data_IF_459617202415
#
_entry.id   IF_459617202415
#
_cell.length_a   1.000
_cell.length_b   1.000
_cell.length_c   1.000
_cell.angle_alpha   90.00
_cell.angle_beta   90.00
_cell.angle_gamma   90.00
#
_symmetry.space_group_name_H-M   'P 1'
#
loop_
_entity.id
_entity.type
_entity.pdbx_description
1 polymer ?
#
# COMPACT_ATOMS: atom_id res chain seq x y z
N UNK A 1 -27.43 2.71 -11.66
CA UNK A 1 -28.75 2.25 -10.76
C UNK A 1 -28.78 1.22 -9.56
N UNK A 2 -28.58 0.30 -9.19
CA UNK A 2 -28.62 -0.56 -8.55
C UNK A 2 -26.99 -0.10 -7.33
N UNK A 3 -26.16 0.29 -7.55
CA UNK A 3 -24.91 1.06 -7.08
C UNK A 3 -25.67 2.52 -5.98
N UNK A 4 -26.13 2.94 -6.61
CA UNK A 4 -26.84 4.10 -6.16
C UNK A 4 -28.17 4.43 -4.97
N UNK A 5 -28.35 2.75 -5.01
CA UNK A 5 -29.67 2.41 -4.21
C UNK A 5 -29.02 1.73 -2.79
N UNK A 6 -27.56 1.52 -2.87
CA UNK A 6 -26.75 0.95 -1.61
C UNK A 6 -27.63 0.65 -0.45
N UNK A 7 -28.21 2.45 -0.16
CA UNK A 7 -28.47 2.17 1.26
C UNK A 7 -29.89 1.84 1.54
N UNK A 8 -30.88 1.68 0.39
CA UNK A 8 -31.93 1.44 0.47
C UNK A 8 -31.93 -0.15 0.59
N UNK A 9 -30.81 -0.78 -0.44
CA UNK A 9 -30.81 -2.29 -0.34
C UNK A 9 -30.31 -2.55 0.67
N UNK A 10 -29.74 -1.95 1.38
CA UNK A 10 -28.38 -2.75 3.05
C UNK A 10 -29.44 -2.44 3.88
N UNK A 11 -30.98 -1.62 3.60
CA UNK A 11 -31.10 -1.80 4.76
C UNK A 11 -32.76 -2.86 4.73
N UNK A 12 -32.46 -3.66 3.79
CA UNK A 12 -33.35 -4.73 3.59
C UNK A 12 -32.24 -5.97 3.73
N UNK A 13 -31.17 -6.22 4.39
CA UNK A 13 -30.26 -6.98 4.48
C UNK A 13 -30.78 -7.17 6.00
N UNK A 14 -30.94 -9.03 6.27
CA UNK A 14 -31.04 -9.24 7.31
C UNK A 14 -29.60 -9.82 8.10
N UNK A 15 -29.33 -9.33 8.82
CA UNK A 15 -28.28 -9.67 9.66
C UNK A 15 -28.24 -10.92 10.55
N UNK A 16 -27.67 -12.00 9.77
CA UNK A 16 -27.59 -13.25 10.35
C UNK A 16 -26.56 -13.42 9.98
N UNK A 17 -25.61 -14.56 9.98
CA UNK A 17 -24.39 -15.38 9.95
C UNK A 17 -23.74 -15.25 8.74
N UNK A 18 -24.36 -15.47 7.50
CA UNK A 18 -24.53 -14.59 5.98
C UNK A 18 -25.51 -13.61 5.92
N UNK A 19 -24.98 -12.52 5.58
CA UNK A 19 -26.45 -11.69 5.40
C UNK A 19 -26.99 -12.12 4.28
N UNK A 20 -28.24 -11.52 3.88
CA UNK A 20 -29.33 -12.72 3.14
C UNK A 20 -30.13 -10.66 2.98
N UNK A 21 -30.48 -11.26 1.53
CA UNK A 21 -31.67 -10.10 0.73
C UNK A 21 -32.58 -11.02 0.46
N UNK A 22 -33.75 -10.86 0.48
CA UNK A 22 -35.02 -11.69 -0.22
C UNK A 22 -35.18 -10.76 -1.92
N UNK A 23 -35.72 -12.17 -2.95
CA UNK A 23 -35.79 -11.67 -3.56
C UNK A 23 -36.75 -10.54 -4.21
N UNK A 24 -38.41 -10.55 -3.16
CA UNK A 24 -39.14 -9.70 -3.14
C UNK A 24 -39.04 -8.12 -2.87
N UNK A 25 -37.45 -8.11 -1.69
CA UNK A 25 -36.83 -7.25 -1.53
C UNK A 25 -36.66 -6.54 -2.73
N UNK A 26 -35.78 -6.86 -3.66
CA UNK A 26 -35.38 -6.37 -4.52
C UNK A 26 -36.33 -6.18 -5.87
N UNK A 27 -37.32 -7.16 -5.98
CA UNK A 27 -38.40 -6.60 -7.16
C UNK A 27 -38.96 -5.58 -6.58
N UNK A 28 -39.61 -5.12 -5.57
CA UNK A 28 -39.87 -4.25 -4.72
C UNK A 28 -39.02 -2.65 -4.93
N UNK A 29 -38.01 -2.67 -5.39
CA UNK A 29 -37.54 -1.47 -5.36
C UNK A 29 -37.38 -0.46 -6.56
N UNK A 30 -38.08 0.42 -6.53
CA UNK A 30 -38.49 1.34 -7.36
C UNK A 30 -37.59 1.84 -7.44
N UNK A 31 -37.14 2.16 -9.23
CA UNK A 31 -36.19 3.06 -9.91
C UNK A 31 -36.68 3.60 -11.14
N UNK A 32 -36.28 4.96 -11.05
CA UNK A 32 -36.67 6.09 -12.01
C UNK A 32 -36.43 5.50 -12.97
N UNK A 33 -36.94 5.62 -14.72
CA UNK A 33 -36.45 5.26 -16.05
C UNK A 33 -36.69 6.56 -16.90
N UNK A 34 -35.51 7.37 -17.56
CA UNK A 34 -35.53 7.97 -18.52
C UNK A 34 -35.84 6.83 -19.71
N UNK A 35 -35.83 8.21 -20.71
CA UNK A 35 -35.86 8.12 -21.75
C UNK A 35 -34.34 7.21 -22.01
N UNK A 36 -34.95 6.11 -23.23
CA UNK A 36 -33.79 5.39 -23.68
C UNK A 36 -32.46 6.09 -24.38
N UNK A 37 -32.40 7.67 -24.95
CA UNK A 37 -31.84 8.52 -25.25
C UNK A 37 -30.73 8.92 -24.14
N UNK A 38 -31.54 9.40 -22.98
CA UNK A 38 -31.17 10.16 -22.08
C UNK A 38 -30.41 9.28 -21.10
N UNK A 39 -30.58 7.11 -21.23
CA UNK A 39 -29.90 6.77 -20.64
C UNK A 39 -28.43 6.13 -21.47
N UNK A 40 -28.64 5.91 -22.33
CA UNK A 40 -27.77 6.24 -23.64
C UNK A 40 -26.50 7.18 -23.25
N UNK A 41 -26.81 8.63 -23.14
CA UNK A 41 -25.86 9.45 -22.72
C UNK A 41 -25.75 9.35 -21.09
N UNK A 42 -26.59 9.45 -20.05
CA UNK A 42 -25.64 8.48 -18.81
C UNK A 42 -24.77 7.82 -19.23
N UNK A 43 -24.60 6.47 -19.39
CA UNK A 43 -24.38 5.76 -19.92
C UNK A 43 -22.71 5.98 -20.44
N UNK A 44 -22.58 6.95 -21.80
CA UNK A 44 -21.58 7.27 -22.30
C UNK A 44 -21.01 8.19 -21.55
N UNK A 45 -21.15 8.59 -20.56
CA UNK A 45 -20.74 9.74 -19.12
C UNK A 45 -20.02 8.52 -18.58
N UNK A 46 -20.40 8.06 -17.83
CA UNK A 46 -19.97 7.14 -16.75
C UNK A 46 -18.90 5.95 -17.00
N UNK A 47 -18.81 5.65 -18.49
CA UNK A 47 -18.29 4.72 -19.29
C UNK A 47 -16.78 5.34 -19.50
N UNK A 48 -16.94 6.35 -20.07
CA UNK A 48 -15.67 7.34 -20.20
C UNK A 48 -14.81 7.64 -18.63
N UNK A 49 -15.66 8.09 -18.31
CA UNK A 49 -15.04 8.12 -16.64
C UNK A 49 -14.09 6.95 -15.90
N UNK A 50 -15.08 5.61 -16.56
CA UNK A 50 -14.20 3.63 -15.99
C UNK A 50 -13.09 3.93 -17.38
N UNK A 51 -12.98 4.00 -18.42
CA UNK A 51 -12.06 4.08 -19.19
C UNK A 51 -10.80 4.55 -18.60
N UNK A 52 -11.02 6.32 -18.32
CA UNK A 52 -10.04 7.05 -18.03
C UNK A 52 -9.40 6.52 -16.43
N UNK A 53 -10.06 6.09 -15.67
CA UNK A 53 -9.53 5.78 -14.45
C UNK A 53 -8.79 4.19 -14.63
N UNK A 54 -8.97 3.18 -15.79
CA UNK A 54 -8.79 2.00 -15.87
C UNK A 54 -7.75 2.61 -16.81
N UNK A 55 -7.41 3.26 -17.59
CA UNK A 55 -6.04 3.99 -18.41
C UNK A 55 -4.96 4.72 -17.20
N UNK A 56 -5.51 5.28 -16.64
CA UNK A 56 -4.60 5.90 -15.28
C UNK A 56 -3.86 4.41 -14.61
N UNK A 57 -4.61 3.81 -14.33
CA UNK A 57 -4.30 2.41 -13.56
C UNK A 57 -3.27 1.56 -14.10
N UNK A 58 -3.71 1.59 -15.21
CA UNK A 58 -2.28 0.57 -16.67
C UNK A 58 -1.06 1.25 -16.61
N UNK A 59 -1.34 2.86 -16.29
CA UNK A 59 -0.06 3.49 -16.51
C UNK A 59 0.68 3.35 -15.45
N UNK A 60 0.15 3.84 -14.60
CA UNK A 60 0.69 3.40 -13.01
C UNK A 60 1.32 1.91 -12.53
N UNK A 61 0.67 0.76 -13.41
CA UNK A 61 1.35 0.01 -13.22
C UNK A 61 2.76 -0.70 -14.63
N UNK A 62 2.31 0.17 -14.87
CA UNK A 62 3.60 0.37 -16.44
C UNK A 62 4.90 1.02 -15.66
N UNK A 63 4.33 2.62 -14.94
CA UNK A 63 5.41 3.11 -14.02
C UNK A 63 6.10 2.18 -12.77
N UNK A 64 5.18 1.41 -12.68
CA UNK A 64 5.70 0.79 -10.93
C UNK A 64 6.58 -0.58 -11.88
N UNK A 65 5.97 -0.84 -12.63
CA UNK A 65 7.20 -2.26 -13.52
C UNK A 65 8.43 -1.29 -14.06
N UNK A 66 8.46 -0.26 -14.66
CA UNK A 66 9.68 0.45 -15.35
C UNK A 66 10.46 0.75 -14.04
N UNK A 67 9.71 1.58 -12.61
CA UNK A 67 10.48 1.62 -11.16
C UNK A 67 11.43 0.28 -10.91
N UNK A 68 10.58 -0.74 -11.03
CA UNK A 68 11.59 -2.35 -10.21
C UNK A 68 12.86 -2.58 -11.36
N UNK A 69 12.27 -2.01 -12.63
CA UNK A 69 13.25 -3.01 -13.76
C UNK A 69 14.38 -1.44 -13.49
N UNK A 70 14.74 -0.16 -13.25
CA UNK A 70 15.50 0.76 -13.51
C UNK A 70 16.21 0.57 -11.63
N UNK A 71 15.67 0.45 -11.11
CA UNK A 71 15.90 -0.07 -9.66
C UNK A 71 17.16 -1.11 -9.25
N UNK A 72 16.12 -2.41 -10.32
CA UNK A 72 17.13 -3.47 -10.47
C UNK A 72 18.43 -3.49 -10.96
N UNK A 73 18.27 -2.64 -12.02
CA UNK A 73 19.56 -2.38 -13.27
C UNK A 73 19.99 -1.49 -12.38
N UNK A 74 20.08 -0.44 -11.40
CA UNK A 74 20.82 0.35 -10.95
C UNK A 74 21.89 -0.22 -9.60
N UNK A 75 20.82 -1.17 -9.25
CA UNK A 75 21.38 -1.85 -7.91
C UNK A 75 21.71 -3.14 -7.99
N UNK A 76 22.06 -3.53 -9.29
CA UNK A 76 22.97 -5.03 -9.27
C UNK A 76 24.10 -5.02 -9.05
N UNK A 77 24.85 -6.12 -8.77
CA UNK A 77 25.95 -6.33 -8.27
C UNK A 77 27.22 -5.55 -9.48
N UNK A 78 27.97 -5.02 -9.37
CA UNK A 78 29.16 -4.32 -10.42
C UNK A 78 30.52 -4.38 -9.96
N UNK A 79 31.47 -4.71 -11.33
CA UNK A 79 32.63 -4.85 -10.68
C UNK A 79 33.53 -3.47 -9.43
N UNK A 80 34.10 -4.28 -9.21
CA UNK A 80 34.61 -2.92 -7.97
C UNK A 80 33.61 -2.55 -7.04
N UNK A 81 32.56 -3.11 -6.47
CA UNK A 81 31.27 -3.33 -5.82
C UNK A 81 31.21 -4.42 -4.63
N UNK A 82 31.63 -4.57 -3.68
CA UNK A 82 31.87 -5.64 -2.94
C UNK A 82 30.30 -6.11 -2.54
N UNK A 83 30.48 -7.47 -2.45
CA UNK A 83 28.98 -8.10 -2.15
C UNK A 83 29.14 -8.58 -0.28
N UNK A 84 28.16 -8.10 0.47
CA UNK A 84 28.67 -8.38 1.94
C UNK A 84 27.66 -8.78 2.14
N UNK A 85 27.50 -10.03 3.51
CA UNK A 85 26.38 -10.12 3.97
C UNK A 85 25.41 -9.51 5.27
N UNK A 86 24.47 -9.49 4.98
CA UNK A 86 23.50 -7.98 6.15
C UNK A 86 24.26 -8.55 7.79
N UNK A 87 25.04 -9.97 7.94
CA UNK A 87 25.60 -9.86 9.25
C UNK A 87 26.50 -9.16 9.42
N UNK A 88 27.32 -8.70 8.47
CA UNK A 88 28.72 -8.17 8.54
C UNK A 88 28.91 -6.34 8.49
N UNK A 89 27.62 -5.71 8.50
CA UNK A 89 26.92 -4.76 8.27
C UNK A 89 26.56 -4.46 9.54
N UNK A 90 25.93 -4.99 10.00
CA UNK A 90 24.80 -5.25 11.52
C UNK A 90 25.70 -5.07 12.44
N UNK A 91 25.03 -3.77 13.28
CA UNK A 91 25.47 -3.50 14.57
C UNK A 91 25.23 -4.00 16.05
N UNK A 92 23.56 -4.60 15.14
CA UNK A 92 22.42 -5.27 16.11
C UNK A 92 21.91 -5.89 15.36
N UNK A 93 21.03 -7.31 15.61
CA UNK A 93 19.96 -7.71 14.80
C UNK A 93 19.02 -8.58 16.25
N UNK A 94 18.09 -8.42 15.40
CA UNK A 94 16.86 -8.40 17.19
C UNK A 94 15.52 -8.97 16.65
N UNK A 95 14.66 -10.12 16.80
CA UNK A 95 13.33 -10.12 17.01
C UNK A 95 12.79 -9.05 17.97
N UNK A 96 11.69 -8.05 17.16
CA UNK A 96 10.71 -7.68 18.07
C UNK A 96 9.92 -8.73 19.33
N UNK A 97 9.04 -7.56 20.03
CA UNK A 97 8.11 -8.05 21.05
C UNK A 97 6.91 -8.17 20.91
N UNK A 98 6.08 -9.23 20.85
CA UNK A 98 4.59 -9.26 20.50
C UNK A 98 3.58 -7.96 21.23
N UNK A 99 2.55 -7.88 19.91
CA UNK A 99 1.98 -6.47 19.98
C UNK A 99 0.64 -7.13 19.29
N UNK A 100 -0.21 -7.34 20.63
CA UNK A 100 -1.53 -7.82 19.96
C UNK A 100 -2.47 -6.47 19.53
N UNK A 101 -3.10 -7.37 18.22
CA UNK A 101 -4.06 -6.03 17.80
C UNK A 101 -5.29 -5.58 18.81
N UNK A 102 -5.57 -5.95 19.75
CA UNK A 102 -6.62 -5.21 20.93
C UNK A 102 -5.51 -3.92 21.99
N UNK A 103 -3.96 -4.32 21.75
CA UNK A 103 -3.18 -3.87 22.43
C UNK A 103 -2.81 -2.47 21.63
N UNK A 104 -3.48 -2.13 20.43
CA UNK A 104 -3.40 -0.84 19.65
C UNK A 104 -4.28 0.33 20.00
N UNK A 105 -3.63 1.13 20.31
CA UNK A 105 -4.13 2.68 20.78
C UNK A 105 -4.02 3.59 19.89
N UNK A 106 -4.86 4.64 20.25
CA UNK A 106 -4.68 6.02 19.13
C UNK A 106 -4.03 7.15 19.51
N UNK A 107 -3.10 6.56 21.05
CA UNK A 107 -2.13 7.45 21.69
C UNK A 107 -1.27 6.46 22.27
N UNK A 108 0.09 6.93 22.61
CA UNK A 108 1.21 6.49 22.86
C UNK A 108 2.37 6.23 23.07
N UNK A 109 2.99 5.31 23.04
CA UNK A 109 4.14 4.97 22.55
C UNK A 109 4.46 4.35 20.88
N UNK A 110 4.64 5.05 20.17
CA UNK A 110 4.66 4.42 18.65
C UNK A 110 5.09 3.24 18.19
N UNK A 111 4.69 2.76 18.02
CA UNK A 111 5.03 0.75 17.30
C UNK A 111 4.25 0.48 15.93
N UNK A 112 5.48 -0.57 15.56
CA UNK A 112 5.12 -1.01 14.03
C UNK A 112 4.96 -2.33 14.06
N UNK A 113 3.31 -3.30 14.03
CA UNK A 113 3.38 -4.28 13.45
C UNK A 113 3.39 -4.97 12.36
N UNK A 114 3.90 -6.16 11.99
CA UNK A 114 4.63 -6.43 11.04
C UNK A 114 3.25 -6.52 9.63
N UNK A 115 2.27 -6.83 10.18
CA UNK A 115 1.51 -6.34 9.03
C UNK A 115 1.04 -5.05 8.16
N UNK A 116 1.64 -4.15 9.49
CA UNK A 116 1.63 -2.58 9.01
C UNK A 116 2.79 -2.55 7.54
N UNK A 117 4.00 -2.91 7.51
CA UNK A 117 5.02 -2.92 6.71
C UNK A 117 4.23 -3.53 5.28
N UNK A 118 3.39 -4.51 5.18
CA UNK A 118 3.10 -4.92 4.25
C UNK A 118 2.01 -3.98 3.45
N UNK A 119 1.08 -3.62 4.25
CA UNK A 119 -0.03 -2.61 3.80
C UNK A 119 0.35 -1.19 3.90
N UNK A 120 0.63 -0.87 4.70
CA UNK A 120 0.26 0.81 5.04
C UNK A 120 2.42 1.03 4.54
N UNK A 121 3.67 1.08 5.07
CA UNK A 121 4.73 1.06 4.45
C UNK A 121 5.16 1.32 3.51
N UNK A 122 5.69 1.95 2.39
CA UNK A 122 6.54 1.84 1.33
C UNK A 122 7.98 1.31 1.58
N UNK A 123 9.21 2.10 0.77
CA UNK A 123 10.46 1.58 0.77
C UNK A 123 11.02 2.30 2.31
N UNK A 124 10.16 3.67 2.48
CA UNK A 124 10.54 4.13 4.01
C UNK A 124 9.57 4.22 4.66
N UNK A 125 9.98 4.89 5.94
CA UNK A 125 8.75 5.92 6.65
C UNK A 125 9.62 6.58 7.74
N UNK A 126 8.87 7.52 8.11
CA UNK A 126 8.95 8.70 9.00
C UNK A 126 8.27 8.74 10.13
N UNK A 127 7.16 8.31 10.20
CA UNK A 127 5.88 8.60 11.59
C UNK A 127 5.13 7.15 11.34
N UNK A 128 5.05 6.33 12.76
CA UNK A 128 4.15 5.11 13.03
C UNK A 128 3.20 5.58 12.97
N UNK A 129 2.56 4.85 11.92
CA UNK A 129 0.96 4.62 12.24
C UNK A 129 -0.04 4.14 13.36
N UNK A 130 1.05 3.41 14.27
CA UNK A 130 0.31 2.72 15.34
C UNK A 130 0.84 2.96 16.60
N UNK A 131 0.20 3.30 18.03
CA UNK A 131 0.68 3.15 19.00
C UNK A 131 0.17 2.22 20.49
N UNK A 132 0.60 2.28 21.38
CA UNK A 132 0.75 1.24 22.51
C UNK A 132 1.16 1.51 23.81
N UNK A 133 0.65 1.03 25.18
CA UNK A 133 0.71 1.55 26.09
C UNK A 133 2.00 0.35 26.85
N UNK A 134 3.14 0.97 27.10
CA UNK A 134 4.57 0.33 27.74
C UNK A 134 3.88 -0.93 28.52
N UNK A 135 3.02 -0.60 29.38
CA UNK A 135 2.52 -1.38 30.12
C UNK A 135 2.03 -2.75 29.36
N UNK A 136 1.51 -3.05 28.04
CA UNK A 136 0.78 -4.05 27.83
C UNK A 136 2.21 -4.56 26.76
N UNK A 137 3.61 -4.58 26.89
CA UNK A 137 4.71 -4.65 26.59
C UNK A 137 5.54 -5.62 27.42
N UNK A 138 5.13 -6.46 27.90
CA UNK A 138 6.62 -7.12 28.71
C UNK A 138 7.79 -6.92 28.47
N UNK A 139 8.73 -6.85 27.41
CA UNK A 139 9.68 -7.10 26.86
C UNK A 139 9.93 -6.09 25.51
N UNK A 140 9.39 -4.63 25.83
CA UNK A 140 9.78 -3.82 24.82
C UNK A 140 11.26 -3.84 24.23
N UNK A 141 10.93 -4.03 22.94
CA UNK A 141 11.94 -3.90 21.84
C UNK A 141 11.81 -3.02 20.92
N UNK A 142 12.86 -2.08 20.85
CA UNK A 142 12.71 -0.79 20.34
C UNK A 142 13.73 -0.41 18.69
N UNK A 143 13.36 0.24 17.83
CA UNK A 143 13.92 0.78 17.06
C UNK A 143 13.98 2.30 17.06
N UNK A 144 15.30 2.51 15.79
CA UNK A 144 15.22 4.41 16.03
C UNK A 144 15.70 4.90 14.44
N UNK A 145 15.42 6.22 14.16
CA UNK A 145 16.77 6.43 12.82
C UNK A 145 17.30 5.75 12.27
N UNK A 146 17.59 5.33 11.14
CA UNK A 146 18.29 4.36 10.28
C UNK A 146 17.87 3.12 10.54
N UNK A 147 17.24 2.15 11.09
CA UNK A 147 16.90 1.05 11.19
C UNK A 147 16.22 0.20 10.10
N UNK A 148 16.50 -0.75 9.96
CA UNK A 148 15.98 -1.80 8.80
C UNK A 148 14.49 -2.93 9.81
N UNK A 149 13.59 -2.44 9.48
CA UNK A 149 12.71 -3.66 9.46
C UNK A 149 11.81 -4.82 8.67
N UNK A 150 12.16 -5.65 8.88
CA UNK A 150 11.92 -6.92 8.17
C UNK A 150 10.92 -7.33 8.78
N UNK A 151 9.61 -8.09 7.88
CA UNK A 151 8.15 -8.73 8.48
C UNK A 151 8.69 -9.79 8.18
N UNK A 152 8.75 -10.74 9.37
CA UNK A 152 8.94 -12.27 8.96
C UNK A 152 7.89 -13.21 9.04
N UNK A 153 6.56 -12.84 9.29
CA UNK A 153 5.34 -13.70 8.72
C UNK A 153 4.92 -12.58 7.80
N UNK A 154 4.42 -13.68 6.32
CA UNK A 154 3.59 -13.07 5.27
C UNK A 154 2.73 -14.40 4.86
N UNK A 155 1.89 -13.94 4.04
CA UNK A 155 1.13 -15.14 3.71
C UNK A 155 1.59 -15.47 2.19
N UNK A 156 2.54 -14.69 1.56
CA UNK A 156 3.20 -15.11 0.12
C UNK A 156 4.56 -15.48 0.16
N UNK A 157 5.50 -16.13 -0.23
CA UNK A 157 6.45 -16.85 -0.60
C UNK A 157 7.35 -15.65 -0.88
N UNK A 158 7.03 -14.79 -2.38
CA UNK A 158 7.49 -13.78 -3.06
C UNK A 158 7.74 -12.23 -2.07
N UNK A 159 6.96 -12.06 -0.97
CA UNK A 159 6.68 -11.10 -0.52
C UNK A 159 7.70 -11.47 0.94
N UNK A 160 7.81 -12.57 1.58
CA UNK A 160 7.92 -12.60 2.66
C UNK A 160 9.67 -12.21 2.88
N UNK A 161 9.64 -11.49 4.41
CA UNK A 161 10.66 -10.81 4.52
C UNK A 161 10.82 -9.04 4.04
N UNK A 162 9.53 -8.75 3.73
CA UNK A 162 9.59 -7.73 2.86
C UNK A 162 10.20 -6.25 4.21
N UNK A 163 10.71 -5.65 3.49
CA UNK A 163 11.57 -4.72 4.46
C UNK A 163 11.24 -3.35 4.00
N UNK A 164 11.70 -2.21 5.48
CA UNK A 164 11.18 -1.16 5.17
C UNK A 164 12.36 -0.40 6.27
N UNK A 165 12.93 0.90 5.87
CA UNK A 165 13.43 1.63 6.32
C UNK A 165 12.37 2.73 7.31
N UNK A 166 13.35 2.82 8.51
CA UNK A 166 12.77 4.00 9.60
C UNK A 166 13.72 4.99 9.78
N UNK A 167 13.12 6.46 9.04
CA UNK A 167 13.86 7.91 8.84
C UNK A 167 13.45 8.54 10.01
N UNK A 168 12.65 8.30 10.71
CA UNK A 168 11.76 9.02 11.74
C UNK A 168 12.62 9.64 12.95
N UNK A 169 12.40 10.28 13.72
CA UNK A 169 13.09 10.44 14.73
C UNK A 169 12.75 9.99 16.29
N UNK A 170 11.52 9.77 16.29
CA UNK A 170 10.86 8.85 17.57
C UNK A 170 11.43 7.31 17.86
N UNK A 171 11.72 7.17 19.30
CA UNK A 171 11.77 6.03 19.71
C UNK A 171 10.45 5.08 19.46
N UNK A 172 10.48 4.23 18.66
CA UNK A 172 9.26 3.40 18.65
C UNK A 172 9.73 1.81 18.71
N UNK A 173 8.46 1.03 18.89
CA UNK A 173 8.57 -0.48 19.43
C UNK A 173 8.21 -1.05 18.38
N UNK A 174 9.19 -2.52 18.15
CA UNK A 174 9.28 -3.58 16.91
C UNK A 174 8.06 -4.53 17.59
N UNK A 175 7.05 -4.91 16.55
CA UNK A 175 5.90 -6.14 17.13
C UNK A 175 6.71 -7.37 16.71
N UNK A 176 6.49 -8.62 17.39
CA UNK A 176 6.55 -9.81 17.66
C UNK A 176 7.31 -10.49 16.27
N UNK A 177 6.24 -10.43 14.82
CA UNK A 177 6.81 -10.88 14.14
C UNK A 177 7.61 -9.89 12.91
N UNK A 178 8.61 -8.68 13.57
CA UNK A 178 9.46 -8.30 13.24
C UNK A 178 10.74 -8.59 13.63
N UNK A 179 11.66 -8.22 12.81
CA UNK A 179 13.59 -8.63 12.80
C UNK A 179 13.72 -6.69 12.26
N UNK A 180 14.28 -6.33 13.26
CA UNK A 180 15.13 -5.28 13.30
C UNK A 180 16.42 -5.23 13.37
N UNK A 181 17.31 -4.75 12.16
CA UNK A 181 18.74 -4.71 11.37
C UNK A 181 19.36 -3.03 12.19
N UNK A 182 20.19 -3.10 12.80
CA UNK A 182 20.81 -1.76 13.34
C UNK A 182 22.52 -1.83 12.58
N UNK A 183 22.33 -1.22 11.49
CA UNK A 183 23.58 -0.61 11.27
C UNK A 183 23.85 0.96 11.04
N UNK A 184 24.91 1.09 10.20
CA UNK A 184 25.89 2.37 9.96
C UNK A 184 25.95 2.99 8.51
N UNK A 185 25.05 2.00 7.82
CA UNK A 185 24.77 2.04 6.38
C UNK A 185 23.89 2.97 6.08
N UNK A 186 23.47 3.64 5.04
CA UNK A 186 22.36 5.06 4.36
C UNK A 186 20.99 3.72 4.22
N UNK A 187 19.95 4.29 5.44
CA UNK A 187 19.10 3.17 5.61
C UNK A 187 18.00 3.52 4.55
N UNK A 188 18.19 4.36 3.28
CA UNK A 188 17.10 4.23 2.30
C UNK A 188 17.95 3.44 1.63
N UNK A 189 18.97 3.67 1.21
CA UNK A 189 19.74 2.67 -0.10
C UNK A 189 19.72 1.02 0.27
N UNK A 190 19.49 0.76 1.91
CA UNK A 190 19.97 -0.56 2.21
C UNK A 190 17.91 -1.11 1.87
N UNK A 191 17.12 -0.17 1.76
CA UNK A 191 15.52 -0.49 2.08
C UNK A 191 15.32 -0.56 0.00
N UNK A 192 16.12 -0.12 -0.31
CA UNK A 192 16.06 -0.31 -1.98
C UNK A 192 16.45 -1.04 -2.48
N UNK A 193 17.71 -1.81 -1.61
CA UNK A 193 18.72 -2.40 -2.38
C UNK A 193 17.96 -4.01 -1.77
N UNK A 194 17.07 -4.28 -1.01
CA UNK A 194 16.54 -5.21 -0.02
C UNK A 194 15.20 -5.30 -0.61
N UNK A 195 14.45 -4.55 -1.25
CA UNK A 195 13.14 -4.51 -2.24
C UNK A 195 13.63 -5.54 -3.90
N UNK A 196 15.04 -5.49 -4.08
CA UNK A 196 15.57 -5.72 -5.72
C UNK A 196 15.00 -7.39 -5.71
N UNK A 197 14.89 -7.44 -7.18
CA UNK A 197 14.50 -9.13 -7.60
C UNK A 197 15.51 -10.02 -6.74
N UNK A 198 16.83 -9.78 -6.85
CA UNK A 198 18.12 -10.63 -6.60
C UNK A 198 17.94 -11.10 -4.49
N UNK A 199 17.35 -9.75 -3.89
CA UNK A 199 16.71 -9.88 -2.43
C UNK A 199 16.03 -10.80 -2.24
N UNK A 200 14.56 -10.64 -3.24
CA UNK A 200 13.71 -11.07 -2.79
C UNK A 200 14.61 -12.76 -3.01
N UNK A 201 14.85 -12.83 -4.05
CA UNK A 201 14.60 -14.35 -4.40
C UNK A 201 15.61 -14.99 -3.25
N UNK A 202 17.02 -14.53 -2.19
CA UNK A 202 17.51 -14.39 -1.14
C UNK A 202 16.48 -15.06 -0.10
N UNK A 203 15.57 -14.38 0.25
CA UNK A 203 14.50 -13.70 1.22
C UNK A 203 13.71 -15.20 1.20
N UNK A 204 13.16 -15.68 -0.22
CA UNK A 204 12.42 -16.92 -0.49
C UNK A 204 13.14 -18.23 -0.65
N UNK A 205 14.44 -17.99 -0.55
CA UNK A 205 15.20 -19.39 -1.04
C UNK A 205 14.70 -20.46 0.18
N UNK A 206 13.78 -21.62 -0.01
CA UNK A 206 13.87 -22.61 0.66
C UNK A 206 12.83 -22.56 1.61
N UNK A 207 11.73 -21.72 0.94
CA UNK A 207 10.61 -21.29 1.59
C UNK A 207 9.43 -22.06 0.76
N UNK A 208 8.36 -22.83 1.53
CA UNK A 208 7.33 -23.86 0.97
C UNK A 208 6.03 -22.83 0.61
N UNK A 209 5.65 -22.76 -0.37
CA UNK A 209 3.99 -21.96 0.08
C UNK A 209 3.23 -22.58 0.42
N UNK A 210 2.45 -22.12 1.60
CA UNK A 210 1.50 -22.54 2.91
C UNK A 210 0.62 -21.58 2.86
N UNK A 211 -0.26 -21.66 4.25
CA UNK A 211 -1.27 -20.69 4.39
C UNK A 211 -0.48 -19.61 5.27
N UNK A 212 0.65 -19.47 5.77
CA UNK A 212 1.58 -18.94 6.32
C UNK A 212 2.35 -19.00 6.39
N UNK A 213 4.01 -17.80 5.60
CA UNK A 213 5.09 -18.13 5.23
C UNK A 213 6.07 -17.37 6.71
N UNK A 214 6.99 -18.26 7.13
CA UNK A 214 7.77 -17.85 7.88
C UNK A 214 9.28 -17.73 7.37
N UNK A 215 9.91 -16.47 8.04
CA UNK A 215 11.18 -16.35 8.22
C UNK A 215 12.19 -16.24 9.31
N UNK A 216 13.30 -15.80 9.58
CA UNK A 216 14.24 -15.82 11.11
C UNK A 216 15.32 -15.28 10.56
N UNK A 217 15.82 -14.41 11.80
CA UNK A 217 17.08 -13.76 12.09
C UNK A 217 18.55 -14.68 11.23
N UNK A 218 18.46 -15.64 11.24
CA UNK A 218 19.63 -16.29 10.48
C UNK A 218 19.34 -16.07 9.07
N UNK A 219 18.25 -16.33 8.89
CA UNK A 219 18.24 -16.18 7.32
C UNK A 219 18.25 -15.15 6.83
N UNK A 220 17.91 -13.79 7.32
CA UNK A 220 17.81 -12.44 7.17
C UNK A 220 19.43 -12.38 7.27
N UNK A 221 20.16 -12.46 8.01
CA UNK A 221 21.90 -12.18 8.11
C UNK A 221 22.64 -12.91 6.99
N UNK A 222 22.04 -13.73 6.21
CA UNK A 222 22.82 -14.34 5.27
C UNK A 222 22.98 -13.91 3.96
N UNK A 223 21.44 -12.47 3.93
CA UNK A 223 20.74 -12.15 2.81
C UNK A 223 22.35 -10.86 2.11
N UNK A 224 22.79 -11.35 0.89
CA UNK A 224 23.78 -10.75 0.10
C UNK A 224 23.53 -9.48 -0.52
N UNK A 225 23.87 -8.73 -0.07
CA UNK A 225 23.93 -7.20 -1.08
C UNK A 225 25.06 -6.56 -1.57
N UNK A 226 25.07 -5.54 -2.37
CA UNK A 226 26.06 -4.84 -3.02
C UNK A 226 26.26 -3.92 -2.21
N UNK A 227 27.61 -3.18 -1.64
CA UNK A 227 27.86 -1.80 -0.65
C UNK A 227 28.77 -1.15 -1.25
N UNK A 228 28.27 -0.46 -1.94
CA UNK A 228 29.03 0.69 -2.64
C UNK A 228 29.65 1.67 -1.63
N UNK A 229 30.64 2.88 -1.68
CA UNK A 229 30.90 3.43 -0.54
C UNK A 229 29.59 4.60 -0.09
N UNK A 230 29.48 5.46 0.98
CA UNK A 230 28.32 5.55 1.90
C UNK A 230 27.68 7.37 0.72
N UNK A 231 28.81 8.01 0.15
CA UNK A 231 28.17 9.35 -0.93
C UNK A 231 27.53 8.21 -2.31
N UNK A 232 27.94 6.81 -2.75
CA UNK A 232 27.28 6.22 -3.68
C UNK A 232 26.10 5.95 -3.23
N UNK A 233 26.01 5.20 -1.69
CA UNK A 233 24.39 5.26 -1.31
C UNK A 233 23.64 6.24 -1.65
N UNK A 234 24.03 7.07 -0.80
CA UNK A 234 23.09 8.74 -0.66
C UNK A 234 22.53 8.47 -2.16
N UNK A 235 23.49 8.77 -2.80
CA UNK A 235 22.98 9.56 -4.91
C UNK A 235 22.02 8.20 -5.17
N UNK A 236 22.30 6.75 -5.12
CA UNK A 236 21.43 5.78 -5.31
C UNK A 236 19.97 5.77 -4.75
N UNK A 237 20.17 5.98 -3.65
CA UNK A 237 18.81 6.33 -2.41
C UNK A 237 18.21 7.70 -3.12
N UNK A 238 18.40 8.75 -3.27
CA UNK A 238 18.04 10.00 -3.30
C UNK A 238 17.45 10.35 -5.28
N UNK A 239 18.20 9.17 -6.01
CA UNK A 239 17.73 9.31 -7.50
C UNK A 239 16.46 8.22 -7.37
N UNK A 240 16.15 6.79 -6.46
CA UNK A 240 15.07 5.63 -6.25
C UNK A 240 14.14 6.56 -5.65
N UNK A 241 14.37 7.21 -4.59
CA UNK A 241 13.38 7.78 -4.08
C UNK A 241 12.05 8.56 -4.74
N UNK A 242 12.63 9.40 -5.55
CA UNK A 242 12.29 10.24 -6.25
C UNK A 242 11.22 9.91 -7.72
N UNK A 243 11.82 8.49 -7.91
CA UNK A 243 10.86 7.46 -8.68
C UNK A 243 9.83 6.80 -8.00
N UNK A 244 10.41 6.59 -6.74
CA UNK A 244 9.12 5.98 -5.67
C UNK A 244 8.00 6.80 -5.29
N UNK A 245 8.18 8.16 -5.20
CA UNK A 245 7.24 8.95 -4.55
C UNK A 245 6.40 9.18 -5.78
N UNK A 246 6.86 9.21 -6.89
CA UNK A 246 5.56 9.38 -8.10
C UNK A 246 5.21 8.08 -8.30
N UNK A 247 5.70 7.31 -8.13
CA UNK A 247 4.64 5.54 -8.20
C UNK A 247 3.81 5.13 -7.06
N UNK A 248 4.00 5.84 -5.64
CA UNK A 248 3.51 5.67 -4.72
C UNK A 248 2.79 6.78 -3.48
N UNK A 249 3.02 8.36 -3.97
CA UNK A 249 2.75 8.88 -3.27
C UNK A 249 1.11 9.25 -3.79
N UNK A 250 -0.07 9.49 -2.67
CA UNK A 250 -0.93 9.46 -2.32
C UNK A 250 -1.66 11.07 -2.44
N UNK A 251 -0.82 11.65 -2.51
CA UNK A 251 -0.95 13.56 -2.87
C UNK A 251 -0.35 14.03 -4.07
N UNK A 252 0.35 13.37 -4.99
CA UNK A 252 1.24 13.87 -6.07
C UNK A 252 0.76 12.53 -7.09
N UNK A 253 1.10 13.09 -8.51
CA UNK A 253 1.32 11.81 -9.22
C UNK A 253 -0.02 11.24 -9.65
N UNK A 254 -0.05 10.39 -10.31
CA UNK A 254 -0.68 9.38 -10.85
C UNK A 254 -1.75 8.19 -9.44
N UNK A 255 -1.46 8.24 -8.54
CA UNK A 255 -2.20 7.57 -7.48
C UNK A 255 -3.54 8.92 -7.14
N UNK A 256 -2.77 10.10 -6.99
CA UNK A 256 -3.58 11.50 -6.73
C UNK A 256 -4.86 11.65 -7.26
N UNK A 257 -4.34 11.75 -8.77
CA UNK A 257 -5.08 11.47 -9.97
C UNK A 257 -6.61 10.35 -10.23
N UNK A 258 -5.70 9.21 -9.74
CA UNK A 258 -6.39 8.22 -9.62
C UNK A 258 -7.64 8.24 -8.89
N UNK A 259 -7.65 8.41 -7.28
CA UNK A 259 -8.48 8.80 -6.33
C UNK A 259 -9.50 10.06 -6.91
N UNK A 260 -8.84 10.93 -7.29
CA UNK A 260 -9.70 12.30 -7.70
C UNK A 260 -10.80 11.74 -8.98
N UNK A 261 -10.52 11.49 -9.66
CA UNK A 261 -11.37 10.70 -11.03
C UNK A 261 -12.28 9.85 -10.18
N UNK A 262 -12.09 8.81 -9.23
CA UNK A 262 -12.44 8.02 -8.98
C UNK A 262 -13.70 8.52 -7.46
N UNK A 263 -13.20 9.80 -7.24
CA UNK A 263 -14.21 10.45 -6.66
C UNK A 263 -14.99 11.45 -7.24
N UNK A 264 -14.97 11.33 -8.30
CA UNK A 264 -15.72 12.27 -9.57
C UNK A 264 -16.88 11.46 -9.73
N UNK A 265 -16.23 10.43 -10.52
CA UNK A 265 -17.09 9.33 -10.78
C UNK A 265 -17.89 9.43 -10.13
N UNK A 266 -17.96 8.57 -8.60
CA UNK A 266 -18.94 8.38 -7.97
C UNK A 266 -20.04 9.65 -7.38
N UNK A 267 -19.76 11.08 -7.34
CA UNK A 267 -19.83 12.19 -7.42
C UNK A 267 -21.29 12.36 -8.73
N UNK A 268 -20.44 12.35 -9.86
CA UNK A 268 -21.27 12.06 -11.33
C UNK A 268 -22.36 10.94 -11.13
N UNK A 269 -21.96 9.74 -10.82
CA UNK A 269 -22.82 8.86 -10.57
C UNK A 269 -24.01 8.92 -10.12
N UNK A 270 -23.84 9.47 -8.90
CA UNK A 270 -24.61 9.36 -7.94
C UNK A 270 -26.06 10.54 -8.44
N UNK A 271 -25.11 11.76 -8.77
CA UNK A 271 -25.73 12.74 -9.41
C UNK A 271 -27.03 12.54 -10.49
N UNK A 272 -25.81 11.96 -11.70
CA UNK A 272 -26.96 11.14 -12.85
C UNK A 272 -28.25 10.52 -12.47
N UNK A 273 -28.02 9.68 -12.02
CA UNK A 273 -28.91 8.15 -11.38
C UNK A 273 -29.53 8.17 -10.10
N UNK A 274 -29.80 9.82 -9.43
CA UNK A 274 -30.55 10.05 -8.87
C UNK A 274 -31.14 11.06 -8.80
N UNK A 275 -31.18 11.85 -10.31
CA UNK A 275 -32.04 13.22 -11.00
C UNK A 275 -33.25 13.40 -10.81
N UNK A 276 -34.08 12.25 -10.65
CA UNK A 276 -35.19 12.34 -10.13
C UNK A 276 -35.82 12.15 -8.54
N UNK A 277 -35.16 12.50 -8.22
CA UNK A 277 -35.22 12.43 -6.74
C UNK A 277 -34.87 13.83 -5.58
N UNK A 278 -33.93 14.32 -6.80
CA UNK A 278 -33.19 16.13 -6.33
C UNK A 278 -34.20 17.39 -7.13
N UNK A 279 -34.91 16.98 -7.94
CA UNK A 279 -35.98 17.89 -8.53
C UNK A 279 -35.29 19.01 -9.81
N UNK A 280 -33.78 18.82 -9.79
CA UNK A 280 -32.87 19.21 -10.76
C UNK A 280 -33.02 18.65 -12.45
N UNK A 281 -32.99 19.54 -13.14
CA UNK A 281 -33.05 19.04 -14.55
C UNK A 281 -31.60 18.11 -15.19
N UNK A 282 -32.19 17.50 -15.47
CA UNK A 282 -31.47 16.41 -16.21
C UNK A 282 -30.24 16.75 -17.00
N UNK A 283 -30.38 18.17 -17.79
CA UNK A 283 -30.11 18.62 -18.57
C UNK A 283 -29.05 19.42 -18.26
N UNK A 284 -28.85 20.40 -17.08
CA UNK A 284 -27.70 20.43 -16.60
C UNK A 284 -27.29 19.62 -15.98
N UNK A 285 -27.01 18.58 -15.28
CA UNK A 285 -26.03 17.44 -14.76
C UNK A 285 -25.12 16.77 -15.58
N UNK A 286 -25.83 16.43 -16.95
CA UNK A 286 -25.30 15.86 -18.50
C UNK A 286 -23.86 16.85 -18.90
N UNK A 287 -24.21 18.55 -18.76
CA UNK A 287 -23.36 18.97 -19.28
C UNK A 287 -22.42 19.27 -18.15
N UNK A 288 -22.81 19.41 -17.14
CA UNK A 288 -21.45 19.41 -15.83
C UNK A 288 -20.74 18.01 -16.07
N UNK A 289 -20.99 17.19 -16.27
CA UNK A 289 -20.27 16.18 -16.07
C UNK A 289 -19.96 16.24 -17.39
N UNK A 290 -19.96 16.66 -18.62
CA UNK A 290 -19.43 16.54 -20.16
C UNK A 290 -18.33 17.18 -19.70
N UNK A 291 -18.38 18.68 -19.30
CA UNK A 291 -17.14 19.39 -19.11
C UNK A 291 -15.98 19.17 -18.29
N UNK A 292 -16.46 18.40 -17.36
CA UNK A 292 -15.21 17.54 -16.15
C UNK A 292 -14.86 16.66 -16.81
N UNK A 293 -15.18 15.78 -17.60
CA UNK A 293 -14.36 14.47 -18.48
C UNK A 293 -13.40 15.32 -19.45
N UNK A 294 -13.61 16.52 -19.91
CA UNK A 294 -12.79 17.29 -20.89
C UNK A 294 -11.85 18.36 -20.45
N UNK A 295 -11.51 18.85 -18.80
CA UNK A 295 -10.78 19.28 -18.13
C UNK A 295 -9.93 17.84 -17.66
#
# INVERSE_FOLDING_TARGET
MLKSKQNKINAFVRNASIPRISKESILGLKVSLPSVEVQKRIVKILDSFTELTAELTAELTARKKQYEFYRDSLLRPKEGIPMVELKDIATDIYRGFGIKRDQVTANGIPCVRYGEIYTTYNTWFDTCVSHTCLENVANPKYFEHGDILFAITGESVEDIAKSVAYVGHEKCLAGGDIVVLKHKQNPRYLAHVLATQQAREQKSKGKVKSKVVHSNVPSIEKIRIPLPPLDVQKRYADALDNFDAICSDLNIGLPAEIEARQKQYEYYRDLLLTFAETGSTLACKLQAASCKLQA
#
